data_IF_523550207058
#
_entry.id   IF_523550207058
#
_cell.length_a   1.000
_cell.length_b   1.000
_cell.length_c   1.000
_cell.angle_alpha   90.00
_cell.angle_beta   90.00
_cell.angle_gamma   90.00
#
_symmetry.space_group_name_H-M   'P 1'
#
loop_
_entity.id
_entity.type
_entity.pdbx_description
1 polymer ?
#
# COMPACT_ATOMS: atom_id res chain seq x y z
N UNK A 1 -6.06 1.41 -0.45
CA UNK A 1 -6.82 1.35 -1.11
C UNK A 1 -8.36 1.23 -0.61
N UNK A 2 -8.60 0.56 0.52
CA UNK A 2 -10.49 0.70 0.78
C UNK A 2 -10.41 1.90 1.23
N UNK A 3 -9.60 3.16 2.11
CA UNK A 3 -9.84 4.31 2.27
C UNK A 3 -9.99 5.05 0.88
N UNK A 4 -9.12 4.76 -0.19
CA UNK A 4 -9.16 5.59 -1.41
C UNK A 4 -10.89 5.32 -2.36
N UNK A 5 -10.78 3.88 -1.86
CA UNK A 5 -12.43 3.63 -2.68
C UNK A 5 -13.55 4.00 -2.24
N UNK A 6 -13.52 4.23 -0.66
CA UNK A 6 -14.28 4.52 0.32
C UNK A 6 -14.72 6.55 -0.16
N UNK A 7 -13.61 6.67 0.30
CA UNK A 7 -13.17 8.26 -0.24
C UNK A 7 -13.62 9.03 -1.76
N UNK A 8 -14.19 8.06 -2.65
CA UNK A 8 -14.41 8.52 -3.61
C UNK A 8 -13.54 8.60 -4.84
N UNK A 9 -12.40 7.44 -4.61
CA UNK A 9 -11.70 7.31 -5.72
C UNK A 9 -12.31 6.62 -7.01
N UNK A 10 -12.43 6.93 -8.45
CA UNK A 10 -13.12 6.12 -9.49
C UNK A 10 -12.48 4.88 -9.82
N UNK A 11 -11.18 4.84 -9.84
CA UNK A 11 -10.35 3.85 -9.83
C UNK A 11 -8.96 3.40 -8.84
N UNK A 12 -8.87 2.11 -8.44
CA UNK A 12 -7.65 2.34 -7.78
C UNK A 12 -7.25 0.85 -8.06
N UNK A 13 -5.62 1.26 -8.74
CA UNK A 13 -5.01 0.09 -9.33
C UNK A 13 -3.89 -0.50 -7.83
N UNK A 14 -3.65 -1.41 -7.45
CA UNK A 14 -2.28 -1.78 -7.17
C UNK A 14 -1.89 -2.93 -7.49
N UNK A 15 -0.12 -2.66 -7.13
CA UNK A 15 0.73 -3.31 -8.13
C UNK A 15 1.49 -4.09 -6.63
N UNK A 16 1.94 -4.97 -7.08
CA UNK A 16 2.88 -5.76 -5.89
C UNK A 16 3.81 -7.04 -6.92
N UNK A 17 4.59 -7.32 -6.16
CA UNK A 17 5.93 -8.63 -7.16
C UNK A 17 5.16 -9.66 -6.69
N UNK A 18 4.21 -10.34 -5.52
CA UNK A 18 3.25 -11.04 -5.44
C UNK A 18 1.86 -11.13 -5.66
N UNK A 19 1.37 -12.28 -6.00
CA UNK A 19 0.15 -12.40 -6.56
C UNK A 19 -0.67 -12.59 -5.51
N UNK A 20 -0.39 -13.13 -4.46
CA UNK A 20 -1.38 -13.19 -3.16
C UNK A 20 -1.62 -12.24 -2.24
N UNK A 21 -0.42 -10.85 -2.49
CA UNK A 21 -1.07 -9.53 -1.77
C UNK A 21 -1.59 -9.03 -3.02
N UNK A 22 -1.77 -9.36 -4.21
CA UNK A 22 -2.74 -8.50 -5.38
C UNK A 22 -4.08 -9.27 -5.11
N UNK A 23 -4.05 -10.45 -4.89
CA UNK A 23 -5.79 -11.24 -4.91
C UNK A 23 -6.45 -10.46 -3.49
N UNK A 24 -5.05 -10.16 -2.42
CA UNK A 24 -6.18 -9.36 -1.12
C UNK A 24 -6.31 -7.71 -1.56
N UNK A 25 -5.42 -7.44 -2.26
CA UNK A 25 -5.68 -6.07 -2.81
C UNK A 25 -7.30 -6.13 -3.72
N UNK A 26 -7.37 -6.59 -4.76
CA UNK A 26 -8.75 -6.76 -5.47
C UNK A 26 -9.61 -7.42 -4.27
N UNK A 27 -9.73 -8.05 -3.28
CA UNK A 27 -10.88 -7.94 -2.29
C UNK A 27 -11.30 -6.64 -1.46
N UNK A 28 -9.87 -5.75 -1.46
CA UNK A 28 -10.32 -4.82 -0.05
C UNK A 28 -10.41 -3.23 -1.18
N UNK A 29 -10.87 -3.14 -2.48
CA UNK A 29 -11.31 -2.25 -3.01
C UNK A 29 -10.48 -2.27 -4.59
N UNK A 30 -9.19 -2.62 -4.92
CA UNK A 30 -8.89 -2.89 -5.73
C UNK A 30 -9.29 -2.75 -6.98
N UNK A 31 -9.48 -2.27 -7.92
CA UNK A 31 -9.95 -2.10 -9.17
C UNK A 31 -9.64 -2.85 -10.19
N UNK A 32 -8.27 -2.84 -9.99
CA UNK A 32 -7.44 -3.79 -10.97
C UNK A 32 -6.35 -3.78 -10.37
N UNK A 33 -5.28 -5.11 -10.85
CA UNK A 33 -4.03 -5.26 -9.99
C UNK A 33 -2.54 -5.60 -11.39
N UNK A 34 -2.21 -5.59 -10.74
CA UNK A 34 -0.44 -5.58 -11.81
C UNK A 34 0.40 -6.07 -11.01
N UNK A 35 0.63 -7.17 -11.52
CA UNK A 35 1.73 -8.14 -10.79
C UNK A 35 3.45 -7.10 -11.28
N UNK A 36 4.22 -7.03 -11.14
CA UNK A 36 5.33 -6.72 -11.42
C UNK A 36 6.14 -7.69 -11.65
N UNK A 37 6.64 -7.61 -12.89
CA UNK A 37 7.76 -8.15 -13.66
C UNK A 37 6.63 -9.07 -14.84
N UNK A 38 5.39 -8.98 -14.69
CA UNK A 38 4.33 -9.90 -15.42
C UNK A 38 3.58 -8.69 -16.32
N UNK A 39 3.69 -7.13 -15.87
CA UNK A 39 2.91 -6.43 -16.09
C UNK A 39 3.04 -5.23 -16.21
N UNK A 40 3.40 -3.95 -16.92
CA UNK A 40 3.85 -3.03 -16.92
C UNK A 40 2.72 -1.78 -16.47
N UNK A 41 3.29 -0.83 -15.13
CA UNK A 41 2.61 0.28 -14.71
C UNK A 41 2.54 1.01 -15.77
N UNK A 42 1.41 1.32 -15.86
CA UNK A 42 1.39 2.44 -16.97
C UNK A 42 1.64 3.78 -16.38
N UNK A 43 2.71 4.79 -17.55
CA UNK A 43 3.16 6.09 -17.03
C UNK A 43 2.02 7.17 -16.93
N UNK A 44 2.17 7.81 -16.38
CA UNK A 44 1.16 9.33 -16.71
C UNK A 44 -0.19 9.07 -16.37
N UNK A 45 -0.58 8.32 -15.75
CA UNK A 45 -2.10 7.50 -15.65
C UNK A 45 -2.72 7.73 -14.66
N UNK A 46 -1.96 8.29 -13.41
CA UNK A 46 -2.21 7.91 -12.03
C UNK A 46 -2.67 9.87 -11.08
N UNK A 47 -3.57 10.34 -10.40
CA UNK A 47 -3.66 11.33 -9.99
C UNK A 47 -2.74 11.54 -8.93
N UNK A 48 -2.59 10.44 -8.05
CA UNK A 48 -2.06 10.30 -6.71
C UNK A 48 -1.44 8.59 -6.88
N UNK A 49 -0.24 8.42 -6.29
CA UNK A 49 0.33 7.52 -6.83
C UNK A 49 0.77 7.35 -4.51
N UNK A 50 -0.05 5.87 -3.88
CA UNK A 50 0.78 5.78 -2.41
C UNK A 50 2.35 4.71 -2.65
N UNK A 51 3.45 5.01 -2.29
CA UNK A 51 4.37 4.37 -2.26
C UNK A 51 4.54 3.71 -0.99
N UNK A 52 4.50 2.28 -0.63
CA UNK A 52 4.32 1.39 0.39
C UNK A 52 5.63 0.59 0.77
N UNK A 53 6.02 0.35 -0.16
CA UNK A 53 7.31 -0.93 -0.32
C UNK A 53 8.49 -0.31 0.31
N UNK A 54 8.67 1.09 -0.04
CA UNK A 54 9.97 1.82 0.37
C UNK A 54 11.45 0.94 -0.51
N UNK A 55 10.81 0.47 -1.91
CA UNK A 55 11.94 0.03 -2.82
C UNK A 55 12.40 0.99 -3.38
N UNK A 56 13.43 1.66 -3.44
CA UNK A 56 14.03 2.44 -4.82
C UNK A 56 13.45 2.33 -5.85
N UNK A 57 13.39 1.11 -6.60
CA UNK A 57 12.64 1.22 -7.78
C UNK A 57 11.50 1.62 -7.80
N UNK A 58 10.68 0.98 -7.09
CA UNK A 58 9.27 1.25 -6.90
C UNK A 58 8.79 2.53 -6.71
N UNK A 59 9.27 4.05 -5.89
CA UNK A 59 9.55 5.17 -5.57
C UNK A 59 10.22 5.38 -6.83
N UNK A 60 11.31 5.17 -8.15
CA UNK A 60 11.37 5.87 -9.60
C UNK A 60 10.18 5.24 -10.30
N UNK A 61 9.77 4.09 -10.48
CA UNK A 61 8.64 3.72 -10.61
C UNK A 61 7.43 4.92 -10.67
N UNK A 62 6.87 4.88 -9.34
CA UNK A 62 5.79 6.10 -8.73
C UNK A 62 6.03 7.39 -9.60
N UNK A 63 7.04 7.78 -9.52
CA UNK A 63 7.16 8.99 -10.54
C UNK A 63 6.95 9.27 -11.79
N UNK A 64 6.86 7.87 -12.49
CA UNK A 64 6.88 7.51 -14.05
C UNK A 64 5.43 7.45 -14.17
N UNK A 65 4.61 6.84 -13.01
CA UNK A 65 3.36 6.20 -12.83
C UNK A 65 2.44 7.45 -13.10
N UNK A 66 2.88 8.48 -12.03
CA UNK A 66 1.73 9.88 -11.46
C UNK A 66 1.81 10.50 -13.14
N UNK A 67 0.72 11.09 -13.45
CA UNK A 67 0.65 12.12 -13.89
C UNK A 67 1.49 13.35 -13.81
N UNK A 68 1.66 14.30 -14.83
CA UNK A 68 2.33 15.57 -14.71
C UNK A 68 0.99 16.37 -13.65
N UNK A 69 1.77 17.28 -12.51
CA UNK A 69 1.49 17.57 -12.05
C UNK A 69 0.51 17.16 -10.69
N UNK A 70 0.58 15.58 -10.50
CA UNK A 70 0.22 14.80 -9.71
C UNK A 70 0.54 14.66 -8.41
N UNK A 71 0.68 13.58 -7.78
CA UNK A 71 1.15 14.02 -6.30
C UNK A 71 1.28 12.17 -5.99
N UNK A 72 2.62 11.76 -5.57
CA UNK A 72 3.17 10.96 -4.99
C UNK A 72 3.11 11.20 -3.28
N UNK A 73 2.60 10.06 -2.44
CA UNK A 73 2.87 9.84 -1.10
C UNK A 73 3.66 9.40 -0.48
N UNK A 74 4.49 9.28 -0.03
CA UNK A 74 5.85 8.46 0.46
C UNK A 74 5.41 7.50 1.80
N UNK A 75 4.84 6.14 1.95
CA UNK A 75 3.97 5.52 3.01
C UNK A 75 5.28 5.01 3.14
N UNK A 76 6.13 4.22 2.74
CA UNK A 76 7.03 3.17 2.99
C UNK A 76 8.24 4.11 3.43
N UNK A 77 8.74 3.19 4.69
CA UNK A 77 9.79 3.90 5.42
C UNK A 77 10.97 3.04 4.81
N UNK A 78 11.75 4.21 4.26
CA UNK A 78 13.19 3.83 3.45
C UNK A 78 14.30 3.67 4.81
N UNK A 79 14.96 3.11 4.89
CA UNK A 79 16.68 2.72 5.02
C UNK A 79 17.07 4.44 5.34
N UNK A 80 17.91 4.10 6.48
CA UNK A 80 18.91 5.06 6.70
C UNK A 80 19.90 5.45 5.55
N UNK A 81 20.19 6.70 5.27
CA UNK A 81 20.98 6.88 3.74
C UNK A 81 20.93 7.00 2.57
N UNK A 82 21.81 7.27 1.74
CA UNK A 82 21.36 7.63 0.21
C UNK A 82 20.87 6.08 -0.51
N UNK A 83 19.87 6.67 -1.23
CA UNK A 83 18.57 5.71 -1.70
C UNK A 83 19.19 5.94 -3.47
N UNK A 84 19.70 5.02 -4.21
CA UNK A 84 19.06 4.64 -5.50
C UNK A 84 17.93 5.40 -6.46
N UNK A 85 17.39 6.75 -6.50
CA UNK A 85 15.92 7.25 -7.24
C UNK A 85 16.39 7.32 -7.92
N UNK A 86 15.54 7.21 -9.10
CA UNK A 86 15.16 8.01 -9.98
C UNK A 86 14.60 9.50 -10.08
N UNK A 87 15.07 10.54 -9.40
CA UNK A 87 13.93 11.97 -9.39
C UNK A 87 14.09 12.80 -10.77
N UNK A 88 14.44 12.43 -11.48
CA UNK A 88 14.42 13.71 -13.23
C UNK A 88 12.88 14.09 -13.07
N UNK A 89 11.94 12.75 -12.95
CA UNK A 89 10.07 12.92 -13.43
C UNK A 89 9.76 13.78 -12.48
N UNK A 90 10.07 13.70 -11.33
CA UNK A 90 9.45 14.77 -10.16
C UNK A 90 9.62 16.15 -10.82
N UNK A 91 10.50 16.19 -11.09
CA UNK A 91 11.10 17.69 -11.49
C UNK A 91 10.52 18.20 -13.00
N UNK A 92 10.48 17.20 -13.64
CA UNK A 92 10.28 17.29 -15.32
C UNK A 92 8.63 17.56 -15.14
N UNK A 93 7.63 16.82 -14.53
CA UNK A 93 6.52 16.75 -14.17
C UNK A 93 5.89 17.95 -13.37
N UNK A 94 6.35 18.20 -12.63
CA UNK A 94 5.95 19.25 -11.32
C UNK A 94 4.99 18.44 -10.44
N UNK A 95 5.81 16.94 -9.55
CA UNK A 95 4.66 15.89 -9.14
C UNK A 95 4.94 16.83 -7.76
N UNK A 96 4.10 16.72 -6.87
CA UNK A 96 4.20 17.02 -5.73
C UNK A 96 4.37 15.45 -4.66
N UNK A 97 5.27 15.90 -4.11
CA UNK A 97 5.90 14.22 -3.09
C UNK A 97 5.81 14.94 -1.72
N UNK A 98 4.58 13.64 -1.18
CA UNK A 98 4.50 13.99 0.10
C UNK A 98 5.17 13.34 1.07
N UNK A 99 5.77 13.07 2.20
CA UNK A 99 5.81 11.92 3.39
C UNK A 99 4.85 12.02 4.27
N UNK A 100 4.61 11.01 4.83
CA UNK A 100 3.75 10.44 5.97
C UNK A 100 4.17 9.96 6.93
N UNK A 101 4.10 10.03 8.41
CA UNK A 101 4.71 9.75 9.06
C UNK A 101 3.80 8.77 10.67
N UNK A 102 3.27 8.05 10.88
CA UNK A 102 2.37 7.82 11.96
C UNK A 102 1.16 8.13 12.07
N UNK A 103 0.63 8.58 12.75
CA UNK A 103 -0.79 9.21 12.73
C UNK A 103 -0.72 10.22 13.96
N UNK A 104 -1.99 10.97 14.04
CA UNK A 104 -2.27 12.01 15.09
C UNK A 104 -3.54 11.97 15.29
N UNK A 105 -5.11 12.39 14.72
CA UNK A 105 -6.03 12.16 15.09
C UNK A 105 -7.07 10.74 14.32
N UNK A 106 -6.23 10.47 12.92
CA UNK A 106 -6.75 9.78 11.87
C UNK A 106 -7.26 8.28 12.37
N UNK A 107 -6.56 7.95 13.62
CA UNK A 107 -6.77 6.29 14.73
C UNK A 107 -8.22 7.00 14.88
N UNK A 108 -8.83 7.88 15.40
CA UNK A 108 -10.60 7.62 15.22
C UNK A 108 -11.02 7.67 14.15
N UNK A 109 -11.16 8.39 13.15
CA UNK A 109 -11.48 8.10 11.60
C UNK A 109 -11.52 7.13 10.91
N UNK A 110 -10.31 6.02 11.22
CA UNK A 110 -10.08 4.94 10.75
C UNK A 110 -11.01 3.50 11.58
N UNK A 111 -11.10 4.15 13.24
CA UNK A 111 -11.96 3.05 13.86
C UNK A 111 -13.45 3.25 12.91
N UNK A 112 -14.01 4.58 13.10
CA UNK A 112 -15.38 5.05 12.51
C UNK A 112 -15.55 4.46 11.07
N UNK A 113 -14.85 4.49 9.73
CA UNK A 113 -13.96 3.73 8.66
C UNK A 113 -14.35 2.41 8.57
N UNK A 114 -13.50 2.02 9.44
CA UNK A 114 -13.83 0.12 9.66
C UNK A 114 -15.01 -0.14 10.37
N UNK A 115 -15.76 0.54 11.47
CA UNK A 115 -17.17 0.07 12.12
C UNK A 115 -18.42 0.05 10.87
N UNK A 116 -17.74 1.16 10.09
CA UNK A 116 -19.32 1.29 8.88
C UNK A 116 -18.66 0.44 7.57
N UNK A 117 -17.42 -0.19 7.78
CA UNK A 117 -17.06 -0.77 6.10
C UNK A 117 -16.53 -2.50 6.99
N UNK A 118 -17.40 -3.34 7.52
CA UNK A 118 -17.05 -4.45 8.17
C UNK A 118 -16.13 -5.53 6.78
N UNK A 119 -16.78 -5.43 5.57
CA UNK A 119 -15.61 -6.17 4.62
C UNK A 119 -14.69 -5.58 4.35
N UNK A 120 -13.68 -4.63 4.69
CA UNK A 120 -12.42 -4.36 5.24
C UNK A 120 -11.39 -5.34 5.94
N UNK A 121 -12.69 -6.19 7.08
CA UNK A 121 -11.74 -6.78 7.83
C UNK A 121 -11.39 -8.28 7.27
N UNK A 122 -11.54 -7.97 5.54
CA UNK A 122 -11.47 -9.29 4.80
C UNK A 122 -9.44 -9.12 4.75
N UNK A 123 -8.69 -8.47 5.27
CA UNK A 123 -7.32 -8.74 5.20
C UNK A 123 -7.06 -8.83 6.33
N UNK A 124 -7.61 -9.40 7.70
CA UNK A 124 -7.27 -10.36 8.55
C UNK A 124 -7.68 -11.63 8.08
N UNK A 125 -5.93 -12.24 7.83
CA UNK A 125 -6.07 -13.67 7.43
C UNK A 125 -5.68 -14.52 8.05
N UNK A 126 -5.05 -14.35 9.20
CA UNK A 126 -4.85 -15.01 10.68
C UNK A 126 -5.16 -14.74 11.46
N UNK A 127 -5.86 -15.23 12.29
CA UNK A 127 -6.08 -15.17 13.79
C UNK A 127 -4.90 -16.25 14.98
N UNK A 128 -3.84 -15.84 15.61
CA UNK A 128 -3.59 -17.36 16.66
C UNK A 128 -4.04 -16.76 17.98
N UNK A 129 -3.66 -17.64 19.45
CA UNK A 129 -3.78 -17.66 20.45
C UNK A 129 -2.31 -16.86 20.99
N UNK A 130 -2.03 -16.41 21.72
CA UNK A 130 -0.65 -15.81 22.69
C UNK A 130 0.13 -16.74 22.58
N UNK A 131 -0.24 -18.14 22.90
CA UNK A 131 1.11 -19.38 22.98
C UNK A 131 1.48 -19.32 21.65
N UNK A 132 0.71 -19.20 20.46
CA UNK A 132 1.64 -19.37 19.01
C UNK A 132 1.87 -18.36 18.55
N UNK A 133 2.51 -17.40 19.45
CA UNK A 133 2.93 -16.05 18.88
C UNK A 133 4.16 -16.13 18.08
N UNK A 134 4.95 -16.96 18.32
CA UNK A 134 6.34 -17.16 17.51
C UNK A 134 5.81 -17.67 15.87
N UNK A 135 4.48 -18.51 15.81
CA UNK A 135 4.14 -18.99 14.51
C UNK A 135 3.52 -18.37 13.89
N UNK A 136 3.01 -17.01 15.00
CA UNK A 136 1.93 -15.74 13.83
C UNK A 136 3.28 -14.74 13.72
N UNK A 137 4.00 -14.79 14.27
CA UNK A 137 5.38 -13.69 13.49
C UNK A 137 5.92 -14.01 12.45
N UNK A 138 6.20 -15.74 12.23
CA UNK A 138 6.52 -16.52 11.03
C UNK A 138 5.54 -16.64 9.84
N UNK A 139 4.05 -16.59 10.56
CA UNK A 139 3.37 -16.74 8.84
C UNK A 139 3.35 -14.97 8.61
N UNK A 140 3.02 -13.68 9.88
CA UNK A 140 3.21 -12.51 8.90
C UNK A 140 5.02 -11.79 8.57
N UNK A 141 5.25 -12.22 8.46
CA UNK A 141 6.78 -12.49 7.17
C UNK A 141 6.46 -13.19 6.01
N UNK A 142 5.45 -14.27 5.50
CA UNK A 142 5.16 -14.43 4.43
C UNK A 142 3.76 -13.21 4.10
N UNK A 143 4.18 -12.06 2.55
CA UNK A 143 3.44 -11.69 2.55
C UNK A 143 2.76 -12.19 1.35
N UNK A 144 3.10 -13.47 1.07
CA UNK A 144 2.51 -14.74 -0.13
C UNK A 144 1.11 -14.70 -0.06
N UNK A 145 1.18 -15.23 1.73
CA UNK A 145 0.04 -15.87 2.26
C UNK A 145 -0.72 -14.70 3.31
N UNK A 146 0.16 -13.90 4.06
CA UNK A 146 -0.62 -13.90 4.98
C UNK A 146 -1.48 -11.57 4.72
N UNK A 147 -2.10 -11.44 5.00
CA UNK A 147 -2.38 -9.52 5.09
C UNK A 147 -2.22 -8.86 6.12
N UNK A 148 -3.02 -9.10 6.96
CA UNK A 148 -3.20 -8.57 9.00
C UNK A 148 -3.25 -10.46 9.49
N UNK A 149 -2.08 -10.21 10.43
CA UNK A 149 -2.22 -10.95 11.59
C UNK A 149 -2.21 -10.87 12.45
N UNK A 150 -3.63 -11.59 13.11
CA UNK A 150 -3.42 -10.66 14.49
C UNK A 150 -3.24 -12.21 16.16
N UNK A 151 -2.83 -11.71 17.12
CA UNK A 151 -2.29 -12.95 18.45
C UNK A 151 -3.48 -12.04 19.45
N UNK A 152 -4.69 -13.23 19.79
CA UNK A 152 -4.92 -12.54 20.59
C UNK A 152 -4.49 -13.42 22.31
N UNK A 153 -4.87 -11.97 22.94
CA UNK A 153 -4.14 -12.19 24.38
C UNK A 153 -4.81 -12.70 25.27
N UNK A 154 -6.15 -13.31 25.17
CA UNK A 154 -7.22 -13.79 26.25
C UNK A 154 -8.08 -15.19 25.31
#
# INVERSE_FOLDING_TARGET
>A
MAAAKILGAASVTATDILSGALSRAAQVGATTTLQIGAAEVPENSFDIVFECSAAPVAISSAFQAVRRAGIVVQVGMLGAGPQPIAIAPLIAKEIQLRGTFRFNDEITDAVALLAQNPWIASVITHEFAAIDALEAFSVAKNSEISGKVLVRMN
#
